data_IF_733949217852
#
_entry.id   IF_733949217852
#
_cell.length_a   1.000
_cell.length_b   1.000
_cell.length_c   1.000
_cell.angle_alpha   90.00
_cell.angle_beta   90.00
_cell.angle_gamma   90.00
#
_symmetry.space_group_name_H-M   'P 1'
#
loop_
_entity.id
_entity.type
_entity.pdbx_description
1 polymer ?
#
# COMPACT_ATOMS: atom_id res chain seq x y z
N UNK A 1 36.55 -1.97 -24.20
CA UNK A 1 35.59 -1.84 -22.59
C UNK A 1 35.05 -0.42 -22.82
N UNK A 2 34.01 -0.33 -22.98
CA UNK A 2 32.91 1.12 -22.66
C UNK A 2 33.04 1.25 -20.90
N UNK A 3 32.95 2.89 -21.16
CA UNK A 3 33.08 3.32 -19.95
C UNK A 3 32.02 3.17 -19.26
N UNK A 4 31.87 2.50 -17.99
CA UNK A 4 30.70 2.28 -16.95
C UNK A 4 30.38 4.07 -16.94
N UNK A 5 29.25 4.53 -17.20
CA UNK A 5 28.47 5.80 -16.68
C UNK A 5 28.29 5.81 -15.80
N UNK A 6 29.13 6.72 -14.39
CA UNK A 6 28.99 6.82 -13.15
C UNK A 6 26.64 6.39 -13.05
N UNK A 7 26.08 5.71 -12.27
CA UNK A 7 25.16 5.46 -11.69
C UNK A 7 24.70 6.37 -10.89
N UNK A 8 23.75 7.48 -11.75
CA UNK A 8 23.79 8.98 -11.59
C UNK A 8 22.91 8.80 -9.61
N UNK A 9 23.89 8.82 -8.45
CA UNK A 9 23.65 8.80 -7.35
C UNK A 9 22.81 10.28 -6.96
N UNK A 10 21.50 9.96 -6.10
CA UNK A 10 20.89 11.11 -5.65
C UNK A 10 21.83 12.01 -5.19
N UNK A 11 22.07 12.91 -5.44
CA UNK A 11 22.32 14.28 -4.17
C UNK A 11 21.84 14.20 -2.93
N UNK A 12 22.63 14.47 -1.78
CA UNK A 12 22.53 14.99 -0.65
C UNK A 12 20.91 15.95 -0.30
N UNK A 13 20.95 16.75 -1.39
CA UNK A 13 19.58 17.34 -1.24
C UNK A 13 18.25 16.86 -1.85
N UNK A 14 18.66 16.06 -2.71
CA UNK A 14 17.40 14.96 -3.44
C UNK A 14 17.10 13.69 -2.55
N UNK A 15 17.92 13.21 -2.06
CA UNK A 15 17.71 12.28 -0.92
C UNK A 15 17.14 13.12 0.75
N UNK A 16 17.37 14.35 0.64
CA UNK A 16 16.69 14.65 2.12
C UNK A 16 15.09 14.74 1.63
N UNK A 17 15.00 15.62 0.27
CA UNK A 17 13.36 16.26 0.22
C UNK A 17 12.85 14.46 -0.59
N UNK A 18 13.41 13.15 -0.74
CA UNK A 18 12.63 12.35 -0.80
C UNK A 18 12.14 11.82 0.48
N UNK A 19 13.06 11.86 1.29
CA UNK A 19 12.93 11.13 3.12
C UNK A 19 11.79 11.86 3.57
N UNK A 20 11.46 13.10 3.18
CA UNK A 20 10.61 14.17 3.12
C UNK A 20 9.67 13.53 2.94
N UNK A 21 9.64 13.87 1.52
CA UNK A 21 7.99 12.73 1.05
C UNK A 21 7.25 11.51 1.15
N UNK A 22 8.80 10.64 1.49
CA UNK A 22 7.90 9.71 1.82
C UNK A 22 7.47 9.60 3.38
N UNK A 23 8.42 10.33 4.39
CA UNK A 23 7.72 10.14 5.43
C UNK A 23 5.86 11.04 5.57
N UNK A 24 5.82 12.40 4.60
CA UNK A 24 4.58 12.48 4.26
C UNK A 24 3.64 11.24 3.66
N UNK A 25 4.28 10.84 2.97
CA UNK A 25 3.65 9.64 2.48
C UNK A 25 3.49 8.47 3.49
N UNK A 26 3.51 8.02 4.17
CA UNK A 26 3.97 6.55 5.52
C UNK A 26 2.95 7.73 6.33
N UNK A 27 2.82 8.65 6.41
CA UNK A 27 2.05 9.38 7.63
C UNK A 27 0.37 9.48 6.83
N UNK A 28 -0.08 9.91 5.55
CA UNK A 28 -1.18 9.29 5.18
C UNK A 28 -1.45 8.20 4.86
N UNK A 29 -0.79 7.25 4.82
CA UNK A 29 -0.98 5.91 5.06
C UNK A 29 -2.11 5.39 6.11
N UNK A 30 -0.91 5.84 6.69
CA UNK A 30 -1.20 5.61 8.78
C UNK A 30 -2.82 5.65 9.30
N UNK A 31 -3.34 7.05 8.38
CA UNK A 31 -4.52 7.78 8.69
C UNK A 31 -5.16 6.65 8.50
N UNK A 32 -4.94 5.82 7.31
CA UNK A 32 -6.42 5.06 6.42
C UNK A 32 -6.05 3.59 7.08
N UNK A 33 -5.34 3.94 8.35
CA UNK A 33 -5.07 2.39 8.81
C UNK A 33 -3.69 1.17 8.42
N UNK A 34 -3.37 1.41 6.97
CA UNK A 34 -1.94 0.97 6.41
C UNK A 34 -0.79 1.14 7.27
N UNK A 35 0.48 0.54 7.32
CA UNK A 35 1.63 0.35 7.50
C UNK A 35 3.08 0.30 5.99
N UNK A 36 2.98 1.06 5.31
CA UNK A 36 3.74 0.46 3.98
C UNK A 36 5.44 1.06 5.09
N UNK A 37 6.18 0.43 4.77
CA UNK A 37 7.62 0.10 4.22
C UNK A 37 8.15 0.76 3.25
N UNK A 38 9.28 1.71 3.82
CA UNK A 38 9.95 2.25 2.28
C UNK A 38 11.90 1.99 2.67
N UNK A 39 12.60 1.87 1.66
CA UNK A 39 13.63 1.78 1.65
C UNK A 39 14.27 2.56 0.92
N UNK A 40 15.57 3.08 0.79
CA UNK A 40 16.18 4.07 -0.64
C UNK A 40 17.93 3.26 -0.84
N UNK A 41 17.59 2.87 -1.46
CA UNK A 41 19.59 1.91 -2.30
C UNK A 41 19.60 2.40 -3.08
N UNK A 42 20.78 3.75 -2.77
CA UNK A 42 21.61 4.05 -4.27
C UNK A 42 20.54 5.31 -4.55
N UNK A 43 19.88 4.44 -5.80
CA UNK A 43 19.06 5.47 -7.15
C UNK A 43 17.37 4.35 -6.52
N UNK A 44 17.23 3.77 -6.00
CA UNK A 44 16.61 2.98 -6.00
C UNK A 44 15.60 2.76 -4.32
N UNK A 45 14.16 3.31 -5.18
CA UNK A 45 13.21 3.44 -3.80
C UNK A 45 12.58 2.21 -3.70
N UNK A 46 12.17 1.69 -2.52
CA UNK A 46 11.51 0.71 -2.33
C UNK A 46 10.24 1.06 -1.47
N UNK A 47 8.76 1.02 -1.87
CA UNK A 47 7.80 1.09 -1.11
C UNK A 47 7.16 -0.36 -1.25
N UNK A 48 6.79 -0.83 -0.16
CA UNK A 48 6.23 -1.66 0.57
C UNK A 48 4.90 -2.17 1.04
N UNK A 49 4.21 -2.18 0.44
CA UNK A 49 2.66 -1.62 0.78
C UNK A 49 1.65 -3.71 1.21
N UNK A 50 1.40 -3.90 2.36
CA UNK A 50 0.96 -5.15 2.72
C UNK A 50 -1.19 -4.83 2.25
N UNK A 51 -0.73 -5.69 1.06
CA UNK A 51 -2.18 -5.71 0.74
C UNK A 51 -3.07 -6.42 1.36
N UNK A 52 -3.11 -7.14 2.15
CA UNK A 52 -4.13 -7.92 3.23
C UNK A 52 -4.53 -6.49 4.06
N UNK A 53 -3.71 -5.77 4.92
CA UNK A 53 -4.36 -4.54 5.67
C UNK A 53 -5.15 -3.93 4.88
N UNK A 54 -5.03 -3.36 3.73
CA UNK A 54 -5.94 -3.00 2.35
C UNK A 54 -7.16 -4.03 2.22
N UNK A 55 -6.93 -5.33 2.06
CA UNK A 55 -8.16 -5.85 1.87
C UNK A 55 -9.03 -5.72 3.53
N UNK A 56 -8.34 -5.45 4.49
CA UNK A 56 -8.72 -5.70 6.19
C UNK A 56 -9.06 -3.98 5.83
N UNK A 57 -9.09 -3.13 5.81
CA UNK A 57 -9.45 -2.18 5.73
C UNK A 57 -11.03 -1.93 4.82
N UNK A 58 -10.67 -2.25 3.86
CA UNK A 58 -12.38 -2.69 2.65
C UNK A 58 -13.62 -3.44 3.85
N UNK A 59 -13.18 -4.81 3.89
CA UNK A 59 -13.61 -5.27 4.99
C UNK A 59 -14.40 -4.70 6.17
N UNK A 60 -13.80 -4.27 6.71
CA UNK A 60 -14.16 -3.88 8.06
C UNK A 60 -15.44 -2.60 7.60
N UNK A 61 -14.87 -1.53 6.36
CA UNK A 61 -15.72 -0.28 6.18
C UNK A 61 -17.46 -1.19 5.50
N UNK A 62 -17.09 -2.05 4.81
CA UNK A 62 -18.04 -2.98 4.34
C UNK A 62 -18.94 -3.58 4.83
N UNK A 63 -18.32 -3.99 6.14
CA UNK A 63 -19.36 -4.76 7.07
C UNK A 63 -19.95 -4.06 8.20
N UNK A 64 -19.22 -2.55 8.29
CA UNK A 64 -20.04 -1.50 9.14
C UNK A 64 -21.14 -0.96 8.55
N UNK A 65 -20.63 -0.63 7.18
CA UNK A 65 -22.59 -0.27 6.88
C UNK A 65 -23.66 -1.55 6.38
N UNK A 66 -22.97 -3.06 6.56
CA UNK A 66 -24.16 -3.89 6.44
C UNK A 66 -25.30 -4.39 7.68
N UNK A 67 -26.31 -4.04 7.86
CA UNK A 67 -26.73 -4.05 8.96
C UNK A 67 -26.84 -5.87 10.05
N UNK A 68 -25.82 -6.16 11.06
CA UNK A 68 -25.31 -7.41 11.39
C UNK A 68 -27.29 -8.21 11.62
N UNK A 69 -28.19 -7.80 11.64
CA UNK A 69 -29.26 -8.62 11.70
C UNK A 69 -29.57 -9.09 10.43
N UNK A 70 -29.22 -8.84 9.38
CA UNK A 70 -29.65 -9.05 7.76
C UNK A 70 -28.39 -10.17 6.81
N UNK A 71 -27.66 -10.51 7.61
CA UNK A 71 -26.96 -11.35 7.14
C UNK A 71 -26.08 -12.10 7.47
N UNK A 72 -25.37 -12.78 6.78
CA UNK A 72 -23.73 -13.55 6.91
C UNK A 72 -22.83 -12.13 5.57
N UNK A 73 -21.52 -11.83 6.28
CA UNK A 73 -21.13 -11.38 4.93
C UNK A 73 -19.79 -12.60 4.98
N UNK A 74 -19.59 -12.78 3.34
CA UNK A 74 -18.70 -13.44 2.83
C UNK A 74 -17.74 -12.61 2.01
N UNK A 75 -16.51 -12.64 3.01
CA UNK A 75 -15.28 -12.60 2.25
C UNK A 75 -13.53 -13.16 1.22
N UNK A 76 -13.90 -12.55 0.10
CA UNK A 76 -12.87 -13.41 -0.50
C UNK A 76 -12.21 -12.41 -1.10
N UNK A 77 -10.68 -12.52 -1.15
CA UNK A 77 -9.62 -11.64 -1.91
C UNK A 77 -9.08 -12.77 -2.86
N UNK A 78 -8.83 -11.61 -4.00
CA UNK A 78 -8.58 -12.16 -5.18
C UNK A 78 -7.16 -11.49 -5.98
N UNK A 79 -6.09 -12.27 -6.28
CA UNK A 79 -4.97 -11.02 -6.75
C UNK A 79 -4.53 -11.71 -7.40
N UNK A 80 -4.76 -10.74 -9.39
CA UNK A 80 -4.57 -10.42 -10.25
C UNK A 80 -3.20 -9.33 -10.65
N UNK A 81 -2.75 -9.92 -12.04
CA UNK A 81 -1.31 -9.23 -12.11
C UNK A 81 -1.78 -7.74 -12.01
N UNK A 82 -2.69 -7.27 -12.03
CA UNK A 82 -3.12 -5.70 -11.59
C UNK A 82 -3.91 -5.38 -10.56
N UNK A 83 -4.55 -5.97 -10.29
CA UNK A 83 -5.57 -5.90 -9.19
C UNK A 83 -6.04 -6.66 -8.14
N UNK A 84 -6.34 -6.55 -7.22
CA UNK A 84 -6.56 -6.69 -5.83
C UNK A 84 -7.97 -6.69 -6.04
N UNK A 85 -9.02 -7.75 -6.18
CA UNK A 85 -10.24 -8.22 -6.32
C UNK A 85 -10.66 -8.16 -4.97
N UNK A 86 -11.39 -7.13 -4.14
CA UNK A 86 -12.00 -8.20 -2.65
C UNK A 86 -13.55 -8.20 -3.43
N UNK A 87 -14.18 -9.23 -3.34
CA UNK A 87 -15.71 -9.40 -2.69
C UNK A 87 -16.34 -10.07 -1.58
N UNK A 88 -17.39 -9.17 -1.83
CA UNK A 88 -17.95 -9.13 -1.03
C UNK A 88 -19.34 -10.09 -0.81
N UNK A 89 -19.95 -10.97 -0.48
CA UNK A 89 -21.41 -11.68 -0.58
C UNK A 89 -22.17 -10.98 0.47
N UNK A 90 -23.15 -10.22 1.28
CA UNK A 90 -24.59 -10.72 1.66
C UNK A 90 -25.53 -11.64 1.62
N UNK A 91 -25.67 -12.93 2.37
CA UNK A 91 -26.44 -13.76 2.30
C UNK A 91 -27.70 -14.04 3.19
N UNK A 92 -28.42 -13.49 3.02
CA UNK A 92 -29.85 -13.11 3.50
C UNK A 92 -30.66 -14.47 3.76
#
# INVERSE_FOLDING_TARGET
>A
MQPVKPKAVFSDYELKRIKEALKQMIKGFRKIGLHPKYDISGNEIFVLIDLDELAMIVKNRVTSAVNPYKGMIDFNIFRDEKYMKVVVRVER
#
